data_IF_423297721150
#
_entry.id   IF_423297721150
#
_cell.length_a   1.000
_cell.length_b   1.000
_cell.length_c   1.000
_cell.angle_alpha   90.00
_cell.angle_beta   90.00
_cell.angle_gamma   90.00
#
_symmetry.space_group_name_H-M   'P 1'
#
loop_
_entity.id
_entity.type
_entity.pdbx_description
1 polymer ?
#
# COMPACT_ATOMS: atom_id res chain seq x y z
N UNK A 1 -7.21 34.17 -0.79
CA UNK A 1 -6.08 33.32 0.13
C UNK A 1 -6.58 32.61 1.11
N UNK A 2 -6.73 31.48 0.81
CA UNK A 2 -7.28 30.15 1.61
C UNK A 2 -6.19 30.14 2.67
N UNK A 3 -6.03 29.77 3.41
CA UNK A 3 -4.77 28.91 4.80
C UNK A 3 -4.69 27.94 4.70
N UNK A 4 -3.35 27.64 4.02
CA UNK A 4 -2.94 26.08 3.85
C UNK A 4 -2.66 25.44 4.92
N UNK A 5 -3.67 25.36 6.07
CA UNK A 5 -2.57 24.83 7.41
C UNK A 5 -4.19 24.16 7.82
N UNK A 6 -3.51 22.86 7.90
CA UNK A 6 -4.43 22.05 9.02
C UNK A 6 -4.97 22.50 9.61
N UNK A 7 -5.93 22.26 10.58
CA UNK A 7 -6.42 23.13 11.79
C UNK A 7 -6.34 21.71 12.31
N UNK A 8 -5.67 21.77 13.82
CA UNK A 8 -5.58 20.56 14.59
C UNK A 8 -6.72 21.31 15.91
N UNK A 9 -7.63 19.71 16.27
CA UNK A 9 -8.46 19.55 16.98
C UNK A 9 -7.60 20.10 18.37
N UNK A 10 -7.43 20.91 19.51
CA UNK A 10 -7.01 20.30 20.41
C UNK A 10 -7.02 18.89 21.63
N UNK A 11 -6.20 18.70 22.64
CA UNK A 11 -6.27 17.80 23.21
C UNK A 11 -6.15 16.38 22.73
N UNK A 12 -5.27 15.07 23.42
CA UNK A 12 -5.21 13.52 22.86
C UNK A 12 -5.50 13.48 21.18
N UNK A 13 -5.72 13.87 20.72
CA UNK A 13 -6.13 13.63 19.06
C UNK A 13 -5.18 14.35 18.61
N UNK A 14 -4.64 15.33 18.81
CA UNK A 14 -3.51 16.23 18.69
C UNK A 14 -1.93 15.04 18.63
N UNK A 15 -1.82 14.68 19.64
CA UNK A 15 -0.93 13.64 20.12
C UNK A 15 -0.91 12.59 19.27
N UNK A 16 -1.90 12.00 18.94
CA UNK A 16 -2.13 10.85 17.81
C UNK A 16 -1.78 10.79 16.93
N UNK A 17 -2.38 12.02 16.79
CA UNK A 17 -2.21 12.89 14.61
C UNK A 17 -0.87 12.88 14.63
N UNK A 18 0.28 13.74 15.55
CA UNK A 18 1.62 13.86 14.99
C UNK A 18 2.18 12.42 15.72
N UNK A 19 2.01 11.90 16.17
CA UNK A 19 2.51 10.30 16.07
C UNK A 19 2.50 9.71 14.97
N UNK A 20 1.25 9.78 14.31
CA UNK A 20 1.05 9.30 13.00
C UNK A 20 1.89 10.18 11.76
N UNK A 21 1.93 11.38 11.78
CA UNK A 21 2.76 11.74 11.39
C UNK A 21 4.40 11.33 11.22
N UNK A 22 4.55 11.34 12.57
CA UNK A 22 6.00 10.94 12.83
C UNK A 22 6.30 10.16 11.63
N UNK A 23 5.72 8.76 12.39
CA UNK A 23 5.65 7.40 11.78
C UNK A 23 5.91 7.36 10.20
N UNK A 24 4.71 8.42 9.60
CA UNK A 24 4.52 8.33 8.24
C UNK A 24 5.57 8.46 7.35
N UNK A 25 6.47 10.06 8.03
CA UNK A 25 7.46 10.35 7.50
C UNK A 25 8.76 9.24 7.59
N UNK A 26 8.85 8.61 9.05
CA UNK A 26 9.84 7.45 9.17
C UNK A 26 9.92 6.64 8.44
N UNK A 27 8.78 6.16 7.50
CA UNK A 27 8.36 5.03 6.96
C UNK A 27 9.03 5.63 5.49
N UNK A 28 8.58 6.88 5.03
CA UNK A 28 8.96 6.95 3.97
C UNK A 28 10.47 7.22 3.52
N UNK A 29 11.16 7.83 4.71
CA UNK A 29 12.61 7.95 4.93
C UNK A 29 13.35 6.55 4.72
N UNK A 30 12.73 5.11 5.20
CA UNK A 30 13.09 3.88 4.74
C UNK A 30 12.71 3.32 3.69
N UNK A 31 11.55 3.86 3.21
CA UNK A 31 11.52 3.56 1.48
C UNK A 31 12.04 4.09 0.58
N UNK A 32 12.65 5.18 1.18
CA UNK A 32 13.77 5.87 0.48
C UNK A 32 15.34 5.31 -0.06
N UNK A 33 15.65 4.66 0.79
CA UNK A 33 16.62 3.46 0.90
C UNK A 33 16.44 2.37 -0.33
N UNK A 34 15.15 2.24 -1.01
CA UNK A 34 15.22 1.23 -2.05
C UNK A 34 15.11 2.00 -3.29
N UNK A 35 16.04 2.94 -3.71
CA UNK A 35 16.03 3.65 -5.25
C UNK A 35 16.36 2.86 -6.42
N UNK A 36 16.92 1.87 -5.78
CA UNK A 36 17.30 0.80 -6.91
C UNK A 36 16.14 -0.41 -7.19
N UNK A 37 15.05 -0.58 -6.70
CA UNK A 37 14.25 -1.72 -6.82
C UNK A 37 13.27 -1.00 -7.46
N UNK A 38 13.11 -1.94 -9.03
CA UNK A 38 12.12 -1.38 -9.92
C UNK A 38 10.75 -1.83 -9.94
N UNK A 39 10.08 -2.90 -8.96
CA UNK A 39 9.04 -3.25 -8.82
C UNK A 39 7.84 -2.33 -7.63
N UNK A 40 8.70 -1.34 -7.39
CA UNK A 40 8.44 -0.46 -5.73
C UNK A 40 8.30 0.77 -6.45
N UNK A 41 7.48 1.98 -6.70
CA UNK A 41 7.18 3.46 -6.63
C UNK A 41 8.68 4.20 -5.73
N UNK A 42 9.45 4.95 -6.43
CA UNK A 42 10.92 5.44 -5.37
C UNK A 42 10.37 6.87 -4.54
N UNK A 43 10.69 6.20 -3.51
CA UNK A 43 10.65 8.39 -2.66
C UNK A 43 11.99 8.65 -2.71
N UNK A 44 12.07 10.08 -2.76
CA UNK A 44 12.97 11.39 -3.47
C UNK A 44 13.06 11.40 -1.44
N UNK A 45 12.28 11.77 -1.26
CA UNK A 45 12.20 12.80 0.15
C UNK A 45 11.14 12.92 1.20
N UNK A 46 10.95 13.06 2.27
CA UNK A 46 9.98 13.58 2.86
C UNK A 46 10.22 14.60 3.70
N UNK A 47 9.31 15.59 4.18
CA UNK A 47 9.08 16.54 5.04
C UNK A 47 7.74 16.49 5.75
N UNK A 48 7.82 17.62 6.76
CA UNK A 48 6.55 17.84 7.67
C UNK A 48 6.93 19.81 7.23
N UNK A 49 5.64 20.35 7.03
CA UNK A 49 5.22 21.52 6.82
C UNK A 49 3.95 21.84 7.24
N UNK A 50 3.15 22.86 7.49
CA UNK A 50 1.87 23.41 7.91
C UNK A 50 0.83 22.43 8.74
N UNK A 51 1.94 22.04 9.47
CA UNK A 51 1.26 20.59 10.30
C UNK A 51 0.88 19.37 9.70
N UNK A 52 1.20 19.24 8.66
CA UNK A 52 0.73 17.77 8.05
C UNK A 52 2.58 17.57 7.15
N UNK A 53 2.51 15.97 6.67
CA UNK A 53 3.59 15.70 6.20
C UNK A 53 3.58 15.25 4.72
N UNK A 54 4.31 15.47 4.15
CA UNK A 54 4.46 15.60 2.43
C UNK A 54 5.77 14.27 2.47
N UNK A 55 5.53 13.54 1.33
CA UNK A 55 6.24 12.49 0.47
C UNK A 55 6.19 12.84 -0.98
N UNK A 56 7.86 12.85 -1.76
CA UNK A 56 8.23 13.55 -2.41
C UNK A 56 8.46 11.74 -3.71
N UNK A 57 8.23 11.61 -4.11
CA UNK A 57 7.77 10.30 -5.17
C UNK A 57 8.06 10.70 -6.81
N UNK A 58 8.70 9.49 -7.53
CA UNK A 58 8.55 9.63 -8.47
C UNK A 58 7.24 10.05 -9.30
N UNK A 59 6.71 10.62 -10.22
CA UNK A 59 6.25 10.54 -11.10
C UNK A 59 5.77 9.68 -11.89
N UNK A 60 4.83 8.75 -12.13
CA UNK A 60 4.48 7.66 -13.30
C UNK A 60 3.23 8.02 -13.90
N UNK A 61 3.71 7.85 -15.21
CA UNK A 61 2.97 8.08 -16.15
C UNK A 61 2.06 6.58 -16.79
N UNK A 62 0.75 6.42 -16.68
CA UNK A 62 0.12 5.31 -17.02
C UNK A 62 -1.17 4.75 -16.73
N UNK A 63 -1.37 3.80 -16.12
CA UNK A 63 -3.15 3.53 -15.55
C UNK A 63 -2.39 2.31 -14.35
N UNK A 64 -3.46 2.45 -14.18
CA UNK A 64 -3.76 0.91 -12.20
C UNK A 64 -4.04 -0.18 -13.23
N UNK A 65 -3.48 -1.26 -12.50
CA UNK A 65 -4.21 -2.37 -12.36
C UNK A 65 -5.30 -2.59 -12.36
N UNK A 66 -6.09 -1.82 -11.50
CA UNK A 66 -7.22 -1.94 -11.67
C UNK A 66 -8.12 -1.00 -12.70
N UNK A 67 -7.18 -0.12 -13.28
CA UNK A 67 -7.99 0.15 -14.21
C UNK A 67 -7.94 -0.51 -15.82
N UNK A 68 -6.65 -1.75 -15.84
CA UNK A 68 -6.82 -2.08 -16.96
C UNK A 68 -7.66 -3.39 -16.56
N UNK A 69 -8.04 -4.34 -15.32
CA UNK A 69 -9.10 -5.21 -15.11
C UNK A 69 -10.45 -4.55 -15.38
N UNK A 70 -10.51 -3.42 -15.36
CA UNK A 70 -12.15 -2.71 -15.90
C UNK A 70 -12.05 -2.82 -17.48
N UNK A 71 -11.17 -2.93 -17.83
CA UNK A 71 -11.06 -2.67 -19.98
C UNK A 71 -10.45 -4.18 -20.07
N UNK A 72 -9.95 -5.10 -19.80
CA UNK A 72 -9.61 -6.15 -20.49
C UNK A 72 -9.96 -7.46 -19.91
N UNK A 73 -10.92 -7.32 -18.55
CA UNK A 73 -11.26 -8.19 -18.01
C UNK A 73 -10.85 -9.06 -17.50
N UNK A 74 -9.51 -9.77 -17.53
CA UNK A 74 -8.84 -10.93 -17.45
C UNK A 74 -7.28 -10.94 -18.68
N UNK A 75 -6.68 -11.31 -17.63
CA UNK A 75 -4.72 -11.13 -17.95
C UNK A 75 -4.26 -12.77 -18.30
N UNK A 76 -4.01 -13.03 -19.30
CA UNK A 76 -3.40 -14.28 -19.69
C UNK A 76 -2.22 -14.86 -18.30
N UNK A 77 -2.54 -16.22 -18.03
CA UNK A 77 -1.54 -16.05 -16.52
C UNK A 77 -0.21 -15.93 -16.92
N UNK A 78 0.59 -16.31 -18.10
CA UNK A 78 1.77 -16.29 -18.40
C UNK A 78 2.27 -14.65 -18.23
N UNK A 79 0.99 -13.51 -18.75
CA UNK A 79 1.53 -12.19 -18.78
C UNK A 79 1.20 -12.15 -17.12
N UNK A 80 0.09 -12.29 -16.60
CA UNK A 80 -0.07 -11.86 -15.16
C UNK A 80 1.42 -12.05 -14.28
N UNK A 81 1.70 -13.46 -14.01
CA UNK A 81 2.67 -14.03 -13.71
C UNK A 81 4.10 -12.96 -14.05
N UNK A 82 4.06 -12.98 -15.02
CA UNK A 82 5.85 -11.89 -15.59
C UNK A 82 5.79 -10.37 -14.95
N UNK A 83 4.14 -9.60 -15.24
CA UNK A 83 3.69 -8.74 -14.37
C UNK A 83 4.02 -8.24 -12.78
N UNK A 84 3.71 -9.18 -12.11
CA UNK A 84 4.04 -9.32 -10.98
C UNK A 84 5.55 -9.71 -10.59
N UNK A 85 6.21 -9.97 -10.94
CA UNK A 85 7.52 -10.53 -10.61
C UNK A 85 8.77 -9.40 -10.18
N UNK A 86 8.66 -8.47 -10.96
CA UNK A 86 9.38 -7.12 -10.24
C UNK A 86 8.82 -7.00 -9.01
N UNK A 87 7.43 -6.90 -8.58
CA UNK A 87 7.00 -6.71 -7.60
C UNK A 87 7.34 -7.50 -6.11
N UNK A 88 7.29 -8.71 -6.75
CA UNK A 88 7.73 -9.86 -5.70
C UNK A 88 9.12 -9.77 -5.21
N UNK A 89 10.06 -9.41 -6.24
CA UNK A 89 11.15 -9.15 -6.19
C UNK A 89 12.20 -8.44 -5.18
N UNK A 90 11.21 -7.06 -5.28
CA UNK A 90 11.68 -5.87 -4.53
C UNK A 90 10.62 -6.33 -3.13
N UNK A 91 9.21 -6.71 -3.10
CA UNK A 91 8.95 -7.13 -1.65
C UNK A 91 10.10 -7.90 -1.02
N UNK A 92 10.66 -9.18 -1.16
CA UNK A 92 11.72 -9.58 -0.70
C UNK A 92 12.69 -8.63 -0.11
N UNK A 93 13.30 -7.96 -0.47
CA UNK A 93 14.19 -7.15 -0.54
C UNK A 93 13.67 -6.00 0.90
N UNK A 94 12.39 -5.42 0.62
CA UNK A 94 11.57 -4.59 1.44
C UNK A 94 11.30 -5.12 2.43
N UNK A 95 10.70 -6.31 3.13
CA UNK A 95 10.76 -7.53 3.63
C UNK A 95 11.94 -7.72 4.73
N UNK A 96 12.70 -7.92 4.16
CA UNK A 96 14.46 -8.01 4.92
C UNK A 96 14.63 -7.03 6.14
N UNK A 97 14.15 -6.15 5.43
CA UNK A 97 14.31 -4.84 6.38
C UNK A 97 13.26 -4.79 7.38
N UNK A 98 12.18 -5.40 7.40
CA UNK A 98 11.00 -5.39 8.34
C UNK A 98 9.92 -4.39 8.01
N UNK A 99 9.64 -4.43 6.47
CA UNK A 99 8.65 -3.13 6.41
C UNK A 99 7.94 -3.99 5.45
N UNK A 100 6.38 -3.99 5.56
CA UNK A 100 5.02 -4.50 5.11
C UNK A 100 4.54 -3.69 3.91
N UNK A 101 4.25 -3.80 3.29
CA UNK A 101 3.27 -3.28 2.64
C UNK A 101 1.32 -3.12 3.12
N UNK A 102 0.98 -4.22 3.22
CA UNK A 102 -0.51 -4.51 4.08
C UNK A 102 -1.70 -3.86 3.29
N UNK A 103 -1.08 -3.41 2.01
CA UNK A 103 -2.48 -2.73 1.07
C UNK A 103 -1.89 -3.19 -0.40
N UNK A 104 -1.85 -4.70 -0.65
CA UNK A 104 -1.59 -5.20 -1.98
C UNK A 104 -3.01 -5.27 -2.60
N UNK A 105 -3.61 -4.59 -3.74
CA UNK A 105 -4.60 -4.79 -4.23
C UNK A 105 -4.22 -4.06 -5.95
N UNK A 106 -4.86 -4.40 -6.96
CA UNK A 106 -5.11 -3.72 -8.34
C UNK A 106 -5.32 -2.51 -8.16
N UNK A 107 -5.77 -1.64 -7.24
CA UNK A 107 -5.55 -0.08 -7.09
C UNK A 107 -4.25 0.32 -7.11
N UNK A 108 -3.11 -0.40 -6.51
CA UNK A 108 -2.05 0.02 -5.77
C UNK A 108 -0.84 -0.69 -6.70
N UNK A 109 -1.32 -1.46 -7.44
CA UNK A 109 0.01 -1.66 -9.00
C UNK A 109 -0.24 -0.64 -9.83
N UNK A 110 0.19 0.02 -10.43
CA UNK A 110 0.70 0.99 -11.37
C UNK A 110 1.65 0.08 -12.67
N UNK A 111 0.83 0.39 -13.69
CA UNK A 111 1.72 -0.16 -15.03
C UNK A 111 1.95 1.04 -15.57
N UNK A 112 3.61 1.24 -15.87
CA UNK A 112 3.69 2.66 -16.75
C UNK A 112 3.50 2.10 -18.26
N UNK A 113 3.54 3.29 -18.48
CA UNK A 113 3.59 3.99 -20.48
C UNK A 113 4.83 3.03 -20.81
N UNK A 114 6.30 2.77 -20.39
CA UNK A 114 7.29 2.30 -20.49
C UNK A 114 7.33 0.40 -20.17
N UNK A 115 6.11 0.62 -19.50
CA UNK A 115 5.96 -1.24 -19.71
C UNK A 115 6.44 -1.85 -18.26
N UNK A 116 6.88 -1.02 -17.27
CA UNK A 116 7.37 -1.15 -15.50
C UNK A 116 6.35 -1.44 -14.93
N UNK A 117 6.18 -2.06 -14.28
CA UNK A 117 5.02 -2.92 -13.30
C UNK A 117 5.50 -1.95 -11.54
N UNK A 118 4.90 -1.44 -10.90
CA UNK A 118 5.81 -0.68 -9.68
C UNK A 118 4.17 -1.00 -8.44
N UNK A 119 4.76 -1.36 -7.29
CA UNK A 119 3.66 -1.36 -6.13
C UNK A 119 3.79 0.44 -5.79
N UNK A 120 2.66 0.68 -5.68
CA UNK A 120 2.51 2.32 -4.96
C UNK A 120 1.90 2.46 -3.48
N UNK A 121 1.74 3.57 -3.15
CA UNK A 121 0.91 3.72 -1.78
C UNK A 121 1.57 2.78 -0.33
N UNK A 122 3.13 2.30 0.06
CA UNK A 122 3.31 1.74 0.99
C UNK A 122 2.77 2.46 2.59
N UNK A 123 2.16 2.00 3.18
CA UNK A 123 2.30 2.19 4.49
C UNK A 123 0.84 3.45 5.00
N UNK A 124 0.52 3.45 4.02
CA UNK A 124 -0.58 5.23 3.94
C UNK A 124 -1.58 4.80 4.55
N UNK A 125 -2.22 3.53 4.56
CA UNK A 125 -3.25 3.03 5.62
C UNK A 125 -3.41 2.79 7.11
N UNK A 126 -1.89 2.55 7.60
CA UNK A 126 -1.57 2.20 8.95
C UNK A 126 -1.98 3.90 9.90
N UNK A 127 -1.93 5.23 9.14
CA UNK A 127 -1.96 5.97 10.08
C UNK A 127 -3.16 6.87 9.61
N UNK A 128 -4.43 6.17 9.11
CA UNK A 128 -5.59 6.80 9.59
C UNK A 128 -6.00 6.94 10.68
N UNK A 129 -5.76 7.92 11.29
CA UNK A 129 -6.31 7.81 12.75
C UNK A 129 -8.03 8.11 12.83
N UNK A 130 -9.03 7.05 13.06
CA UNK A 130 -10.11 7.49 13.30
C UNK A 130 -10.08 7.87 14.91
N UNK A 131 -11.17 8.79 14.99
CA UNK A 131 -11.85 9.57 16.46
C UNK A 131 -11.86 8.92 17.64
N UNK A 132 -11.74 7.58 17.92
CA UNK A 132 -12.47 6.97 18.97
C UNK A 132 -11.95 5.71 19.21
N UNK A 133 -10.87 4.68 18.44
CA UNK A 133 -10.57 3.83 18.92
C UNK A 133 -8.99 3.93 19.40
N UNK A 134 -8.32 3.48 20.31
CA UNK A 134 -7.02 3.65 20.81
C UNK A 134 -6.57 2.26 20.12
N UNK A 135 -7.26 1.75 19.13
CA UNK A 135 -6.70 0.74 17.71
C UNK A 135 -6.51 1.61 16.65
N UNK A 136 -5.53 1.23 15.91
CA UNK A 136 -4.66 1.59 14.69
C UNK A 136 -5.70 1.33 13.73
N UNK A 137 -6.46 2.00 13.11
CA UNK A 137 -7.48 1.28 11.59
C UNK A 137 -6.99 0.74 11.22
N UNK A 138 -7.00 -0.46 10.62
CA UNK A 138 -6.62 -1.56 9.85
C UNK A 138 -7.84 -1.38 8.48
N UNK A 139 -7.27 -0.64 7.57
CA UNK A 139 -7.75 -0.85 6.59
C UNK A 139 -7.49 -1.99 5.98
N UNK A 140 -9.58 -2.51 5.45
CA UNK A 140 -9.77 -3.98 5.24
C UNK A 140 -9.85 -3.88 3.66
N UNK A 141 -9.04 -4.52 2.70
CA UNK A 141 -9.67 -4.87 1.62
C UNK A 141 -10.01 -5.97 1.06
N UNK A 142 -11.59 -6.28 0.89
CA UNK A 142 -12.35 -7.61 1.25
C UNK A 142 -11.56 -8.50 -0.11
N UNK A 143 -11.42 -9.66 0.08
CA UNK A 143 -10.88 -9.99 -1.12
C UNK A 143 -9.50 -10.38 -0.85
N UNK A 144 -8.41 -9.13 -0.41
CA UNK A 144 -7.22 -9.13 -0.58
C UNK A 144 -6.78 -9.17 0.75
N UNK A 145 -7.21 -8.78 1.86
CA UNK A 145 -6.80 -8.38 3.14
C UNK A 145 -6.68 -10.23 4.07
N UNK A 146 -6.00 -10.53 3.83
CA UNK A 146 -5.69 -12.02 4.92
C UNK A 146 -6.06 -11.92 6.34
N UNK A 147 -6.45 -12.34 7.33
CA UNK A 147 -7.58 -12.94 8.35
C UNK A 147 -6.80 -12.20 9.39
N UNK A 148 -5.10 -12.00 9.30
CA UNK A 148 -4.37 -11.23 10.70
C UNK A 148 -4.93 -9.88 10.54
N UNK A 149 -5.02 -9.44 9.54
CA UNK A 149 -5.61 -8.38 9.21
C UNK A 149 -6.90 -7.63 9.79
N UNK A 150 -7.80 -8.38 10.07
CA UNK A 150 -8.95 -8.52 10.97
C UNK A 150 -8.67 -8.28 12.34
N UNK A 151 -7.91 -8.87 12.67
CA UNK A 151 -7.36 -9.16 14.17
C UNK A 151 -5.80 -7.49 14.47
N UNK A 152 -6.70 -6.60 15.61
CA UNK A 152 -5.51 -5.38 15.89
C UNK A 152 -4.53 -6.12 16.48
N UNK A 153 -4.44 -7.53 17.12
CA UNK A 153 -3.18 -8.38 17.47
C UNK A 153 -3.29 -9.35 16.62
N UNK A 154 -2.81 -9.75 15.33
CA UNK A 154 -3.12 -10.64 14.71
C UNK A 154 -1.34 -10.08 14.24
N UNK A 155 -1.12 -11.29 13.94
CA UNK A 155 0.50 -11.39 13.55
C UNK A 155 0.62 -11.14 12.11
N UNK A 156 0.86 -10.03 11.56
CA UNK A 156 1.13 -9.52 10.42
C UNK A 156 2.63 -9.73 10.06
N UNK A 157 3.13 -10.02 8.87
CA UNK A 157 4.24 -10.51 8.26
C UNK A 157 4.40 -10.29 6.78
N UNK A 158 5.52 -10.86 6.22
CA UNK A 158 5.50 -11.36 5.15
C UNK A 158 4.77 -12.02 4.19
N UNK A 159 4.48 -12.54 4.84
CA UNK A 159 2.95 -13.69 4.41
C UNK A 159 1.40 -12.99 4.18
N UNK A 160 1.16 -11.70 4.81
CA UNK A 160 0.39 -10.62 4.37
C UNK A 160 0.45 -10.63 3.76
N UNK A 161 1.19 -9.85 3.02
CA UNK A 161 2.01 -8.88 1.39
C UNK A 161 1.56 -10.57 0.37
N UNK A 162 2.29 -11.28 1.11
CA UNK A 162 2.01 -12.88 0.27
C UNK A 162 0.34 -13.18 -0.19
N UNK A 163 -0.02 -12.77 0.76
CA UNK A 163 -1.75 -13.50 0.46
C UNK A 163 -2.16 -12.76 -0.63
N UNK A 164 -2.10 -11.33 -0.24
CA UNK A 164 -2.72 -10.18 -0.71
C UNK A 164 -2.61 -10.40 -2.27
N UNK A 165 -1.09 -10.44 -2.68
CA UNK A 165 -0.42 -10.21 -4.08
C UNK A 165 -1.14 -11.51 -5.12
N UNK A 166 -1.25 -13.32 -4.01
CA UNK A 166 -1.84 -14.19 -4.29
C UNK A 166 -3.12 -13.77 -5.18
N UNK A 167 -4.15 -13.06 -4.06
CA UNK A 167 -5.40 -12.54 -4.32
C UNK A 167 -5.19 -11.69 -5.74
N UNK A 168 -4.59 -11.06 -5.52
CA UNK A 168 -4.29 -10.04 -6.75
C UNK A 168 -4.27 -10.50 -8.32
N UNK A 169 -3.22 -11.56 -8.00
CA UNK A 169 -3.00 -13.03 -9.18
C UNK A 169 -4.06 -13.31 -9.65
N UNK A 170 -4.77 -14.26 -8.43
CA UNK A 170 -5.99 -14.53 -8.60
C UNK A 170 -7.27 -13.64 -9.78
N UNK A 171 -7.57 -12.62 -9.43
CA UNK A 171 -7.92 -11.41 -9.72
C UNK A 171 -7.95 -11.32 -11.36
N UNK A 172 -6.52 -10.83 -11.29
CA UNK A 172 -6.05 -10.78 -12.87
C UNK A 172 -6.45 -12.11 -13.77
N UNK A 173 -6.29 -13.31 -13.46
CA UNK A 173 -6.49 -14.61 -14.25
C UNK A 173 -7.83 -14.78 -14.32
N UNK A 174 -8.88 -14.84 -13.28
CA UNK A 174 -10.07 -14.95 -13.46
C UNK A 174 -11.26 -14.03 -13.58
N UNK A 175 -10.34 -12.74 -13.42
CA UNK A 175 -11.71 -11.49 -13.59
C UNK A 175 -12.80 -11.28 -12.39
N UNK A 176 -12.21 -12.14 -11.30
CA UNK A 176 -13.14 -12.27 -10.14
C UNK A 176 -12.18 -12.06 -9.04
N UNK A 177 -12.71 -10.92 -8.26
CA UNK A 177 -12.13 -10.32 -6.85
C UNK A 177 -12.50 -12.02 -5.70
N UNK A 178 -11.31 -12.43 -5.40
CA UNK A 178 -11.19 -13.52 -4.03
C UNK A 178 -12.76 -13.58 -2.99
N UNK A 179 -13.28 -14.52 -2.46
CA UNK A 179 -13.97 -14.28 -1.94
C UNK A 179 -13.49 -13.89 -0.56
N UNK A 180 -13.25 -13.35 0.42
CA UNK A 180 -13.36 -12.61 1.69
C UNK A 180 -12.46 -13.65 2.83
N UNK A 181 -11.17 -13.16 3.61
CA UNK A 181 -10.62 -14.62 4.01
C UNK A 181 -11.38 -15.04 5.36
N UNK A 182 -12.12 -13.97 5.95
CA UNK A 182 -13.72 -14.61 7.20
C UNK A 182 -14.63 -15.41 6.60
N UNK A 183 -14.71 -15.68 5.28
CA UNK A 183 -15.68 -16.12 4.88
C UNK A 183 -15.31 -17.39 3.92
N UNK A 184 -13.72 -17.77 4.57
CA UNK A 184 -13.50 -19.19 3.77
C UNK A 184 -13.26 -20.46 5.00
N UNK A 185 -14.44 -21.38 4.49
CA UNK A 185 -14.36 -22.23 5.60
C UNK A 185 -13.27 -23.74 5.23
#
# INVERSE_FOLDING_TARGET
PGQSCVTLLGGEKNEQFRDGLKKFVEEAKRLAKFQNESGIVKVFDSFTENETAYIIMEYLEGETLSDRLKRDKVIPEDEAVSMLMPVMRSLETVHKEGILHRDIAPDNIFLTTNGQVKLIDFGASRYATTSHSKSLTTIIKPGYSPKEQYDSRGDQGPHTDVYALAGTLYKMITGVTPPEAMGRN
#
